data_IF_712293127910
#
_entry.id   IF_712293127910
#
_cell.length_a   1.000
_cell.length_b   1.000
_cell.length_c   1.000
_cell.angle_alpha   90.00
_cell.angle_beta   90.00
_cell.angle_gamma   90.00
#
_symmetry.space_group_name_H-M   'P 1'
#
loop_
_entity.id
_entity.type
_entity.pdbx_description
1 polymer ?
#
# COMPACT_ATOMS: atom_id res chain seq x y z
N UNK A 1 0.85 12.22 3.75
CA UNK A 1 0.43 11.07 4.53
C UNK A 1 -1.25 11.08 4.98
N UNK A 2 -1.51 10.04 4.73
CA UNK A 2 -3.20 9.69 4.96
C UNK A 2 -3.21 9.09 6.16
N UNK A 3 -4.40 9.14 6.60
CA UNK A 3 -5.01 8.10 8.09
C UNK A 3 -5.51 7.42 7.20
N UNK A 4 -5.30 5.90 7.79
CA UNK A 4 -6.00 4.49 7.10
C UNK A 4 -7.38 5.06 8.47
N UNK A 5 -8.47 4.96 7.71
CA UNK A 5 -10.00 4.99 8.09
C UNK A 5 -10.10 3.47 8.93
N UNK A 6 -10.69 3.70 10.24
CA UNK A 6 -10.48 2.81 11.12
C UNK A 6 -11.40 2.40 12.04
N UNK A 7 -12.81 2.44 12.09
CA UNK A 7 -14.27 2.15 12.82
C UNK A 7 -13.94 1.75 14.42
N UNK A 8 -12.59 0.73 14.23
CA UNK A 8 -12.46 0.24 15.69
C UNK A 8 -11.61 1.16 16.63
N UNK A 9 -11.27 2.18 16.26
CA UNK A 9 -10.53 3.42 16.67
C UNK A 9 -11.14 4.08 17.38
N UNK A 10 -12.81 4.53 16.97
CA UNK A 10 -13.62 5.67 17.54
C UNK A 10 -14.48 4.51 19.14
N UNK A 11 -14.56 2.93 18.52
CA UNK A 11 -15.00 2.52 19.31
C UNK A 11 -13.99 2.06 20.87
N UNK A 12 -13.04 1.79 20.43
CA UNK A 12 -12.32 1.67 21.59
C UNK A 12 -12.00 2.68 22.13
N UNK A 13 -12.40 4.21 21.67
CA UNK A 13 -11.73 5.32 22.39
C UNK A 13 -12.76 5.31 23.31
N UNK A 14 -14.57 5.07 22.73
CA UNK A 14 -15.62 5.61 23.58
C UNK A 14 -15.20 4.27 24.67
N UNK A 15 -15.00 3.27 25.00
CA UNK A 15 -14.70 2.09 25.82
C UNK A 15 -13.65 2.57 26.99
N UNK A 16 -12.41 3.29 26.46
CA UNK A 16 -11.37 3.50 27.28
C UNK A 16 -11.63 5.27 27.72
N UNK A 17 -12.53 5.80 27.43
CA UNK A 17 -12.10 7.47 27.52
C UNK A 17 -11.24 7.89 27.10
N UNK A 18 -10.73 7.61 25.59
CA UNK A 18 -9.49 8.04 24.90
C UNK A 18 -9.76 9.61 25.07
N UNK A 19 -8.36 10.39 25.08
CA UNK A 19 -8.52 11.70 24.86
C UNK A 19 -8.11 12.12 23.90
N UNK A 20 -7.74 11.43 22.68
CA UNK A 20 -7.22 10.99 21.37
C UNK A 20 -7.25 9.69 20.69
N UNK A 21 -7.26 9.90 19.48
CA UNK A 21 -7.30 9.01 18.49
C UNK A 21 -6.63 9.23 17.47
N UNK A 22 -5.86 8.08 17.27
CA UNK A 22 -4.64 8.11 16.25
C UNK A 22 -4.25 6.61 15.19
N UNK A 23 -5.15 7.29 13.91
CA UNK A 23 -5.25 6.24 13.23
C UNK A 23 -3.59 5.87 12.65
N UNK A 24 -3.19 4.35 11.95
CA UNK A 24 -2.57 4.36 11.13
C UNK A 24 -2.15 5.18 9.67
N UNK A 25 -1.16 4.88 8.89
CA UNK A 25 -0.99 6.14 7.92
C UNK A 25 -0.20 5.18 7.14
N UNK A 26 -0.99 5.86 5.77
CA UNK A 26 -0.07 5.74 4.94
C UNK A 26 0.24 6.74 4.02
N UNK A 27 2.04 6.78 3.41
CA UNK A 27 2.26 7.62 2.57
C UNK A 27 2.44 8.31 1.15
N UNK A 28 1.68 8.74 0.94
CA UNK A 28 1.51 8.77 -0.75
C UNK A 28 3.30 9.65 -1.26
N UNK A 29 3.95 9.44 -2.32
CA UNK A 29 4.90 10.34 -2.82
C UNK A 29 4.60 10.88 -3.78
N UNK A 30 4.25 12.00 -4.31
CA UNK A 30 3.68 12.66 -5.73
C UNK A 30 4.68 12.39 -6.35
N UNK A 31 4.74 12.01 -7.50
CA UNK A 31 5.75 11.56 -8.84
C UNK A 31 5.14 12.22 -9.90
N UNK A 32 6.02 13.26 -10.52
CA UNK A 32 5.71 13.90 -11.30
C UNK A 32 5.27 12.98 -12.62
N UNK A 33 4.33 13.15 -13.86
CA UNK A 33 4.34 12.32 -14.33
C UNK A 33 4.90 11.79 -15.70
N UNK A 34 5.20 10.62 -15.85
CA UNK A 34 5.87 9.75 -17.22
C UNK A 34 5.47 10.80 -18.48
N UNK A 35 6.70 11.09 -19.13
CA UNK A 35 6.51 10.86 -20.68
C UNK A 35 7.17 10.47 -21.31
N UNK A 36 7.16 9.96 -22.49
CA UNK A 36 7.54 9.14 -23.23
C UNK A 36 9.29 9.44 -23.32
N UNK A 37 10.12 8.66 -23.47
CA UNK A 37 11.92 8.44 -23.50
C UNK A 37 11.97 8.66 -22.10
N UNK A 38 11.59 8.15 -20.66
CA UNK A 38 11.78 8.73 -19.72
C UNK A 38 13.47 7.42 -19.51
N UNK A 39 12.90 6.44 -19.97
CA UNK A 39 14.68 5.58 -19.85
C UNK A 39 14.98 5.76 -20.97
N UNK A 40 15.18 6.50 -21.72
CA UNK A 40 16.59 6.53 -23.31
C UNK A 40 17.66 7.63 -22.38
N UNK A 41 17.69 8.21 -20.96
CA UNK A 41 18.57 8.24 -20.19
C UNK A 41 19.34 9.53 -19.81
N UNK A 42 18.90 10.77 -20.81
CA UNK A 42 18.51 11.86 -20.49
C UNK A 42 17.95 12.62 -20.31
N UNK A 43 17.83 13.45 -19.31
CA UNK A 43 16.97 14.45 -18.53
C UNK A 43 15.70 14.20 -17.27
N UNK A 44 15.13 14.72 -17.20
CA UNK A 44 13.69 14.60 -16.04
C UNK A 44 13.16 13.34 -15.75
N UNK A 45 13.67 11.99 -16.88
CA UNK A 45 13.11 10.45 -16.55
C UNK A 45 13.75 10.00 -15.67
N UNK A 46 15.03 10.45 -15.31
CA UNK A 46 16.23 9.39 -14.41
C UNK A 46 15.81 9.44 -13.05
N UNK A 47 15.53 10.90 -12.98
CA UNK A 47 15.34 11.75 -11.40
C UNK A 47 14.18 11.10 -10.82
N UNK A 48 12.97 10.87 -11.94
CA UNK A 48 11.27 10.37 -11.85
C UNK A 48 11.37 8.89 -11.54
N UNK A 49 12.32 8.23 -12.45
CA UNK A 49 12.80 6.40 -12.16
C UNK A 49 13.04 6.45 -10.28
N UNK A 50 14.45 7.40 -10.45
CA UNK A 50 14.58 6.89 -8.84
C UNK A 50 13.44 7.20 -7.57
N UNK A 51 12.65 8.08 -7.96
CA UNK A 51 11.99 8.14 -6.98
C UNK A 51 10.45 6.83 -6.34
N UNK A 52 10.45 6.68 -7.63
CA UNK A 52 9.93 5.01 -7.71
C UNK A 52 10.64 4.18 -7.11
N UNK A 53 11.93 3.83 -7.74
CA UNK A 53 12.76 3.06 -6.73
C UNK A 53 12.52 2.79 -5.41
N UNK A 54 12.27 4.07 -4.89
CA UNK A 54 12.38 3.99 -3.12
C UNK A 54 10.98 3.71 -2.88
N UNK A 55 10.32 3.99 -3.58
CA UNK A 55 8.42 3.33 -3.02
C UNK A 55 8.50 2.08 -3.11
N UNK A 56 7.67 1.86 -2.20
CA UNK A 56 6.86 0.32 -2.35
C UNK A 56 5.74 -0.41 -2.92
N UNK A 57 5.33 0.23 -3.37
CA UNK A 57 4.06 -0.38 -4.64
C UNK A 57 4.13 1.63 -5.33
N UNK A 58 3.56 1.02 -6.67
CA UNK A 58 3.05 2.71 -7.22
C UNK A 58 1.50 2.37 -7.77
N UNK A 59 1.12 3.82 -7.29
CA UNK A 59 -0.22 4.28 -7.42
C UNK A 59 -0.47 4.88 -8.54
N UNK A 60 -1.08 4.37 -9.67
CA UNK A 60 -1.31 4.52 -10.79
C UNK A 60 -2.48 5.83 -11.29
N UNK A 61 -2.33 6.91 -11.93
CA UNK A 61 -3.72 8.08 -11.43
C UNK A 61 -4.11 7.99 -13.42
N UNK A 62 -4.47 7.70 -13.70
CA UNK A 62 -5.07 7.28 -15.38
C UNK A 62 -6.50 7.80 -15.33
N UNK A 63 -6.22 8.87 -15.83
CA UNK A 63 -7.44 9.41 -16.97
C UNK A 63 -8.80 8.72 -17.47
N UNK A 64 -9.65 8.77 -17.27
CA UNK A 64 -11.01 8.75 -17.64
C UNK A 64 -12.25 9.37 -18.05
N UNK A 65 -12.23 10.55 -17.05
CA UNK A 65 -12.88 11.79 -17.55
C UNK A 65 -12.93 12.30 -18.94
N UNK A 66 -13.86 12.84 -19.59
CA UNK A 66 -13.88 13.14 -20.88
C UNK A 66 -13.90 14.84 -20.38
N UNK A 67 -13.18 16.12 -20.72
CA UNK A 67 -13.21 17.21 -20.79
C UNK A 67 -12.01 18.01 -21.96
N UNK A 68 -13.29 18.68 -22.54
CA UNK A 68 -12.75 19.54 -24.18
C UNK A 68 -11.45 20.43 -23.39
N UNK A 69 -11.87 21.18 -21.95
CA UNK A 69 -10.53 22.50 -21.63
C UNK A 69 -9.75 21.41 -21.16
N UNK A 70 -9.41 20.06 -20.80
CA UNK A 70 -8.42 19.88 -20.34
C UNK A 70 -7.32 19.07 -21.32
N UNK A 71 -6.56 19.49 -22.10
CA UNK A 71 -5.78 18.49 -23.09
C UNK A 71 -4.91 17.53 -22.48
N UNK A 72 -5.07 16.10 -23.53
CA UNK A 72 -4.29 15.13 -22.76
C UNK A 72 -2.98 14.95 -23.64
N UNK A 73 -2.07 14.58 -23.41
CA UNK A 73 -0.81 14.32 -23.90
C UNK A 73 -0.34 13.59 -25.41
N UNK A 74 -1.55 13.01 -25.39
CA UNK A 74 -1.61 12.23 -26.56
C UNK A 74 -3.28 12.63 -27.40
N UNK A 75 -3.05 13.53 -27.55
CA UNK A 75 -4.41 13.99 -27.83
C UNK A 75 -5.83 13.83 -27.78
N UNK A 76 -6.23 12.28 -27.27
CA UNK A 76 -7.80 12.12 -27.20
C UNK A 76 -6.91 10.97 -25.93
N UNK A 77 -7.77 11.13 -24.92
CA UNK A 77 -8.47 9.88 -23.49
C UNK A 77 -8.13 8.51 -23.82
N UNK A 78 -7.31 7.91 -23.95
CA UNK A 78 -7.14 6.37 -23.84
C UNK A 78 -6.56 6.14 -22.50
N UNK A 79 -6.99 5.05 -21.48
CA UNK A 79 -6.60 4.91 -20.19
C UNK A 79 -6.06 3.68 -20.34
N UNK A 80 -5.93 2.52 -21.55
CA UNK A 80 -5.36 1.30 -21.78
C UNK A 80 -3.62 1.74 -22.62
N UNK A 81 -3.81 2.96 -23.74
CA UNK A 81 -2.53 3.56 -24.08
C UNK A 81 -1.48 4.22 -22.88
N UNK A 82 -2.20 5.07 -22.04
CA UNK A 82 -1.43 5.63 -20.81
C UNK A 82 -0.77 4.72 -19.89
N UNK A 83 -1.91 3.27 -19.82
CA UNK A 83 -0.75 2.43 -18.67
C UNK A 83 -0.15 1.58 -19.63
N UNK A 84 -0.27 1.58 -21.15
CA UNK A 84 0.76 0.66 -21.86
C UNK A 84 1.93 1.18 -21.89
N UNK A 85 2.16 2.50 -21.99
CA UNK A 85 3.32 3.76 -22.01
C UNK A 85 4.12 3.35 -20.85
N UNK A 86 3.44 3.90 -19.56
CA UNK A 86 4.04 3.66 -18.45
C UNK A 86 4.69 2.37 -18.63
N UNK A 87 4.04 1.46 -18.05
CA UNK A 87 4.28 -0.16 -18.40
C UNK A 87 5.84 -0.48 -18.91
N UNK A 88 5.94 0.08 -20.31
CA UNK A 88 6.94 0.04 -21.12
C UNK A 88 8.07 0.59 -20.75
N UNK A 89 7.69 2.10 -20.23
CA UNK A 89 8.97 2.58 -19.61
C UNK A 89 9.90 1.86 -18.62
N UNK A 90 9.03 1.27 -17.67
CA UNK A 90 9.13 0.90 -16.43
C UNK A 90 10.44 -0.74 -16.91
N UNK A 91 9.47 -1.29 -17.87
CA UNK A 91 10.18 -2.12 -18.51
C UNK A 91 11.46 -1.96 -19.27
N UNK A 92 11.55 -1.26 -20.05
CA UNK A 92 12.96 -0.45 -20.44
C UNK A 92 13.71 -0.11 -19.48
N UNK A 93 13.73 0.44 -18.43
CA UNK A 93 14.29 0.58 -17.60
C UNK A 93 14.91 -0.38 -16.36
N UNK A 94 13.76 -1.25 -16.62
CA UNK A 94 14.65 -2.64 -15.29
C UNK A 94 15.43 -3.33 -16.38
N UNK A 95 15.20 -3.51 -17.59
CA UNK A 95 16.03 -4.33 -18.52
C UNK A 95 17.55 -3.97 -18.92
N UNK A 96 17.62 -2.61 -19.23
CA UNK A 96 18.74 -2.07 -18.83
C UNK A 96 19.47 -2.39 -16.89
N UNK A 97 18.58 -2.65 -16.23
CA UNK A 97 19.14 -2.98 -14.77
C UNK A 97 20.08 -4.50 -14.68
N UNK A 98 18.97 -4.87 -15.33
CA UNK A 98 19.38 -6.71 -15.45
C UNK A 98 20.81 -6.54 -16.53
N UNK A 99 20.43 -6.33 -17.86
CA UNK A 99 21.31 -6.72 -18.61
C UNK A 99 22.97 -5.54 -18.02
N UNK A 100 22.80 -4.72 -17.08
CA UNK A 100 24.07 -4.29 -16.72
C UNK A 100 24.49 -5.39 -15.17
N UNK A 101 23.27 -5.94 -14.35
CA UNK A 101 23.93 -6.40 -13.46
C UNK A 101 24.18 -8.35 -13.73
N UNK A 102 24.05 -9.04 -14.74
CA UNK A 102 24.02 -10.36 -15.52
C UNK A 102 25.76 -10.48 -15.22
N UNK A 103 26.28 -9.67 -15.92
CA UNK A 103 27.74 -9.93 -15.98
C UNK A 103 28.30 -9.42 -14.54
N UNK A 104 28.08 -8.71 -13.85
CA UNK A 104 28.87 -9.25 -12.52
C UNK A 104 28.09 -10.32 -11.56
N UNK A 105 27.29 -10.98 -11.60
CA UNK A 105 26.21 -11.62 -11.39
C UNK A 105 27.34 -12.78 -11.29
N UNK A 106 27.49 -13.09 -12.72
CA UNK A 106 28.03 -14.24 -13.38
C UNK A 106 29.76 -14.37 -12.90
N UNK A 107 30.33 -13.21 -12.23
CA UNK A 107 31.81 -13.48 -11.96
C UNK A 107 31.50 -14.03 -10.97
N UNK A 108 30.72 -13.24 -9.91
CA UNK A 108 30.31 -13.88 -8.13
C UNK A 108 29.91 -14.68 -7.87
N UNK A 109 28.90 -15.37 -8.91
CA UNK A 109 28.15 -16.87 -8.84
C UNK A 109 29.80 -18.06 -9.33
N UNK A 110 30.37 -17.84 -10.29
CA UNK A 110 32.09 -18.35 -10.15
C UNK A 110 32.45 -18.93 -8.93
N UNK A 111 32.76 -18.10 -8.22
CA UNK A 111 33.03 -18.12 -6.48
C UNK A 111 32.38 -18.48 -5.83
N UNK A 112 31.10 -17.75 -5.52
CA UNK A 112 30.32 -18.16 -4.48
C UNK A 112 28.81 -19.23 -5.16
N UNK A 113 29.12 -20.34 -4.86
CA UNK A 113 28.00 -21.15 -4.89
C UNK A 113 26.37 -20.65 -4.76
N UNK A 114 26.36 -20.12 -3.22
CA UNK A 114 25.22 -19.56 -3.31
C UNK A 114 24.46 -18.35 -4.19
N UNK A 115 25.27 -17.55 -4.87
CA UNK A 115 24.62 -16.42 -5.83
C UNK A 115 24.47 -17.29 -7.19
N UNK A 116 24.50 -18.45 -7.68
CA UNK A 116 24.40 -19.44 -8.93
C UNK A 116 22.46 -19.20 -9.08
N UNK A 117 21.46 -19.06 -7.87
CA UNK A 117 20.62 -18.62 -7.52
C UNK A 117 20.00 -17.18 -8.57
N UNK A 118 21.12 -16.63 -7.93
CA UNK A 118 20.40 -15.27 -7.80
C UNK A 118 20.51 -15.07 -9.25
N UNK A 119 21.76 -14.81 -10.06
CA UNK A 119 22.29 -15.21 -11.29
C UNK A 119 21.04 -15.89 -12.59
N UNK A 120 20.40 -16.97 -12.32
CA UNK A 120 19.78 -18.13 -12.37
C UNK A 120 18.32 -16.84 -12.73
N UNK A 121 17.57 -16.44 -11.45
CA UNK A 121 16.56 -15.27 -11.40
C UNK A 121 16.36 -14.22 -12.63
N UNK A 122 17.92 -14.04 -12.04
CA UNK A 122 17.95 -12.44 -13.11
C UNK A 122 18.08 -12.69 -14.72
N UNK A 123 18.83 -13.90 -15.15
CA UNK A 123 18.74 -14.15 -16.51
C UNK A 123 16.97 -14.58 -16.93
N UNK A 124 16.74 -15.56 -15.77
CA UNK A 124 14.86 -15.43 -16.18
C UNK A 124 13.85 -14.03 -16.15
N UNK A 125 14.37 -13.42 -15.47
CA UNK A 125 14.19 -11.42 -15.31
C UNK A 125 14.23 -10.98 -17.00
N UNK A 126 15.28 -11.09 -16.99
CA UNK A 126 16.07 -10.43 -18.51
C UNK A 126 14.89 -11.07 -19.60
N UNK A 127 14.74 -12.53 -19.76
CA UNK A 127 13.55 -12.87 -20.97
C UNK A 127 12.45 -12.76 -20.37
N UNK A 128 11.63 -12.17 -19.43
CA UNK A 128 10.38 -11.71 -19.64
C UNK A 128 10.11 -10.41 -19.51
N UNK A 129 11.25 -9.58 -19.46
CA UNK A 129 11.60 -8.28 -19.98
C UNK A 129 11.52 -7.94 -21.60
N UNK A 130 12.56 -8.72 -21.59
CA UNK A 130 12.51 -8.80 -23.44
C UNK A 130 10.79 -9.17 -23.72
N UNK A 131 10.53 -9.64 -23.51
CA UNK A 131 8.54 -10.37 -24.02
C UNK A 131 8.25 -9.69 -23.81
N UNK A 132 8.55 -7.82 -23.13
CA UNK A 132 7.25 -6.88 -22.57
C UNK A 132 6.35 -7.63 -21.76
N UNK A 133 6.87 -8.35 -20.43
CA UNK A 133 6.01 -8.68 -19.50
C UNK A 133 6.73 -8.36 -18.03
N UNK A 134 6.01 -7.21 -17.27
CA UNK A 134 6.60 -6.88 -16.12
C UNK A 134 6.65 -7.72 -15.17
N UNK A 135 7.78 -7.64 -14.07
CA UNK A 135 8.22 -8.83 -13.02
C UNK A 135 7.37 -9.76 -12.33
N UNK A 136 6.28 -8.67 -11.91
CA UNK A 136 5.14 -8.99 -10.88
C UNK A 136 4.24 -9.62 -11.69
N UNK A 137 4.22 -9.89 -12.99
CA UNK A 137 3.40 -10.70 -13.45
C UNK A 137 3.99 -12.35 -14.07
N UNK A 138 4.95 -12.66 -13.38
CA UNK A 138 5.90 -13.50 -13.88
C UNK A 138 6.13 -14.41 -12.59
N UNK A 139 6.53 -15.77 -12.81
CA UNK A 139 6.90 -16.43 -11.47
C UNK A 139 8.41 -16.06 -11.27
N UNK A 140 9.01 -15.64 -11.60
CA UNK A 140 10.32 -14.97 -11.45
C UNK A 140 10.33 -15.48 -9.68
N UNK A 141 11.11 -15.60 -8.90
CA UNK A 141 11.55 -15.86 -7.40
C UNK A 141 11.86 -14.14 -6.72
N UNK A 142 10.97 -13.51 -6.88
CA UNK A 142 11.60 -11.80 -6.44
C UNK A 142 12.58 -11.67 -4.88
N UNK A 143 12.67 -12.48 -4.36
CA UNK A 143 13.50 -12.44 -3.32
C UNK A 143 14.97 -12.68 -3.52
N UNK A 144 15.05 -13.48 -4.96
CA UNK A 144 16.98 -13.64 -5.59
C UNK A 144 16.94 -12.41 -6.05
N UNK A 145 16.36 -11.59 -6.40
CA UNK A 145 16.73 -10.70 -7.56
C UNK A 145 16.40 -8.74 -6.66
N UNK A 146 15.85 -9.04 -5.62
CA UNK A 146 15.21 -7.82 -4.52
C UNK A 146 16.43 -6.98 -4.48
N UNK A 147 17.81 -7.31 -4.51
CA UNK A 147 19.00 -6.02 -4.36
C UNK A 147 18.71 -5.25 -5.73
N UNK A 148 18.58 -6.03 -6.95
CA UNK A 148 17.97 -4.59 -8.37
C UNK A 148 17.75 -3.74 -8.23
N UNK A 149 16.43 -4.10 -7.13
CA UNK A 149 15.34 -2.82 -6.92
C UNK A 149 14.03 -3.30 -8.10
N UNK A 150 14.13 -3.64 -8.85
CA UNK A 150 13.54 -3.93 -10.43
C UNK A 150 12.04 -3.11 -9.94
N UNK A 151 11.58 -2.00 -11.05
CA UNK A 151 10.55 -1.11 -10.83
C UNK A 151 9.41 -1.96 -11.20
N UNK A 152 9.17 -3.16 -12.26
CA UNK A 152 7.83 -3.85 -12.50
C UNK A 152 7.93 -4.79 -11.54
N UNK A 153 8.73 -5.22 -10.21
CA UNK A 153 8.30 -6.04 -9.45
C UNK A 153 7.71 -5.16 -7.96
N UNK A 154 7.57 -4.07 -8.19
CA UNK A 154 6.31 -3.43 -7.20
C UNK A 154 4.94 -3.94 -7.86
N UNK A 155 3.89 -4.15 -6.76
CA UNK A 155 1.98 -3.88 -6.73
C UNK A 155 2.15 -2.62 -7.28
N UNK A 156 1.65 -3.11 -8.35
CA UNK A 156 1.03 -1.17 -8.92
C UNK A 156 -1.20 -1.14 -8.54
N UNK A 157 -1.30 -0.29 -8.40
CA UNK A 157 -2.53 0.00 -7.74
C UNK A 157 -3.61 1.27 -8.90
N UNK A 158 -4.32 0.78 -9.75
CA UNK A 158 -4.77 1.54 -10.40
C UNK A 158 -5.69 2.62 -9.94
N UNK A 159 -5.83 3.97 -10.11
CA UNK A 159 -6.14 5.15 -9.62
C UNK A 159 -7.18 5.72 -11.01
N UNK A 160 -8.33 5.53 -11.35
CA UNK A 160 -9.32 5.76 -12.78
C UNK A 160 -9.92 7.26 -12.36
N UNK A 161 -9.51 8.14 -12.65
CA UNK A 161 -9.70 9.35 -12.58
C UNK A 161 -11.25 9.39 -13.52
N UNK A 162 -12.52 9.64 -12.67
CA UNK A 162 -13.38 9.91 -13.74
C UNK A 162 -14.37 11.20 -13.19
N UNK A 163 -15.57 12.17 -14.02
CA UNK A 163 -16.43 12.19 -13.25
C UNK A 163 -17.74 11.62 -13.01
N UNK A 164 -18.54 12.60 -12.43
CA UNK A 164 -20.03 11.65 -12.43
C UNK A 164 -20.58 10.87 -12.99
N UNK A 165 -20.48 10.91 -13.95
CA UNK A 165 -21.15 10.09 -15.44
C UNK A 165 -20.17 8.81 -15.56
N UNK A 166 -19.11 8.92 -15.35
CA UNK A 166 -18.48 7.53 -15.82
C UNK A 166 -17.78 7.06 -14.11
N UNK A 167 -18.19 7.49 -12.93
CA UNK A 167 -18.62 7.10 -11.91
C UNK A 167 -19.97 6.63 -11.58
N UNK A 168 -21.15 6.54 -12.48
CA UNK A 168 -22.46 6.02 -12.35
C UNK A 168 -22.29 4.64 -13.61
N UNK A 169 -21.45 4.75 -14.43
CA UNK A 169 -20.94 3.94 -15.52
C UNK A 169 -20.54 2.69 -14.95
N UNK A 170 -21.22 1.70 -14.44
CA UNK A 170 -21.04 0.04 -14.16
C UNK A 170 -20.17 -0.31 -15.07
N UNK A 171 -20.31 -0.50 -16.57
CA UNK A 171 -19.95 -0.96 -18.41
C UNK A 171 -18.60 -0.56 -18.32
N UNK A 172 -18.48 0.73 -18.17
CA UNK A 172 -17.16 1.68 -18.11
C UNK A 172 -16.25 0.83 -17.14
N UNK A 173 -16.86 0.92 -15.49
CA UNK A 173 -16.02 0.14 -14.43
C UNK A 173 -14.93 -1.14 -14.68
N UNK A 174 -16.48 -1.54 -15.17
CA UNK A 174 -15.57 -3.36 -15.59
C UNK A 174 -15.04 -3.69 -16.89
N UNK A 175 -14.87 -2.30 -17.60
CA UNK A 175 -14.03 -2.93 -18.92
C UNK A 175 -12.19 -2.40 -17.95
N UNK A 176 -12.74 -1.13 -17.27
CA UNK A 176 -11.90 -0.79 -17.01
C UNK A 176 -10.43 -1.63 -15.83
N UNK A 177 -12.19 -2.42 -15.05
CA UNK A 177 -11.10 -3.43 -13.73
C UNK A 177 -10.33 -4.53 -14.65
N UNK A 178 -11.44 -5.04 -15.99
CA UNK A 178 -10.75 -5.85 -17.02
C UNK A 178 -9.42 -5.37 -17.43
N UNK A 179 -9.21 -3.82 -17.64
CA UNK A 179 -8.14 -3.63 -18.38
C UNK A 179 -6.49 -4.27 -17.43
N UNK A 180 -7.09 -4.02 -16.11
CA UNK A 180 -5.76 -4.10 -14.83
C UNK A 180 -5.60 -5.03 -14.37
N UNK A 181 -6.43 -6.13 -13.84
CA UNK A 181 -6.73 -7.27 -13.73
C UNK A 181 -5.36 -8.14 -13.69
N UNK A 182 -4.77 -8.77 -12.77
CA UNK A 182 -5.27 -9.23 -11.66
C UNK A 182 -5.07 -7.44 -10.40
N UNK A 183 -4.47 -6.66 -10.96
CA UNK A 183 -4.18 -5.88 -10.25
C UNK A 183 -5.47 -4.99 -9.71
N UNK A 184 -5.44 -3.76 -8.57
CA UNK A 184 -6.60 -3.42 -7.55
C UNK A 184 -7.28 -1.90 -8.65
N UNK A 185 -8.31 -1.69 -9.27
CA UNK A 185 -8.91 -0.58 -9.60
C UNK A 185 -9.38 0.25 -9.18
N UNK A 186 -9.22 1.22 -8.26
CA UNK A 186 -9.59 2.76 -7.78
C UNK A 186 -10.72 3.32 -8.83
N UNK A 187 -11.90 3.53 -8.23
CA UNK A 187 -12.50 4.88 -9.50
C UNK A 187 -13.14 5.88 -8.10
N UNK A 188 -12.66 7.20 -8.59
CA UNK A 188 -12.44 8.20 -7.77
C UNK A 188 -12.89 9.22 -8.68
N UNK A 189 -13.31 10.89 -8.11
CA UNK A 189 -13.50 11.93 -9.03
C UNK A 189 -12.29 12.84 -7.80
N UNK A 190 -11.01 13.33 -8.37
CA UNK A 190 -10.18 14.21 -7.63
C UNK A 190 -10.47 15.42 -7.51
N UNK A 191 -11.64 15.84 -8.22
CA UNK A 191 -12.03 17.27 -7.85
C UNK A 191 -12.89 17.26 -6.52
N UNK A 192 -13.74 16.47 -6.77
CA UNK A 192 -14.85 15.99 -5.44
C UNK A 192 -14.06 15.84 -4.22
N UNK A 193 -12.84 15.07 -4.53
CA UNK A 193 -12.04 14.63 -3.44
C UNK A 193 -10.99 15.66 -2.71
N UNK A 194 -10.74 16.46 -4.09
CA UNK A 194 -10.25 17.72 -3.37
C UNK A 194 -11.25 18.98 -2.79
N UNK A 195 -12.49 18.84 -3.36
CA UNK A 195 -13.34 19.77 -2.21
C UNK A 195 -14.02 19.34 -1.57
N UNK A 196 -14.43 17.70 -1.11
CA UNK A 196 -14.05 17.12 0.60
C UNK A 196 -13.16 18.01 1.38
N UNK A 197 -12.39 17.66 1.09
CA UNK A 197 -10.71 17.96 2.11
C UNK A 197 -10.62 19.34 2.86
N UNK A 198 -10.88 20.64 1.45
CA UNK A 198 -11.18 22.12 1.68
C UNK A 198 -12.43 22.34 2.74
N UNK A 199 -13.50 21.21 2.96
CA UNK A 199 -14.47 21.70 3.32
C UNK A 199 -14.00 21.79 5.24
N UNK A 200 -12.88 21.20 5.62
CA UNK A 200 -12.20 20.66 6.57
C UNK A 200 -13.48 20.95 8.06
N UNK A 201 -15.02 20.14 7.84
CA UNK A 201 -15.94 20.06 8.33
C UNK A 201 -15.96 18.18 8.12
N UNK A 202 -16.51 17.47 8.89
CA UNK A 202 -16.65 16.24 8.68
C UNK A 202 -18.17 15.83 8.66
N UNK A 203 -18.95 16.71 9.49
CA UNK A 203 -20.64 16.89 9.08
C UNK A 203 -20.67 17.26 7.69
N UNK A 204 -20.47 18.38 7.16
CA UNK A 204 -20.57 18.96 5.73
C UNK A 204 -20.26 18.09 4.86
N UNK A 205 -18.74 17.45 4.76
CA UNK A 205 -17.99 16.47 3.93
C UNK A 205 -19.18 14.98 3.78
N UNK A 206 -19.90 14.66 5.34
CA UNK A 206 -21.01 13.43 4.96
C UNK A 206 -22.09 13.98 4.08
N UNK A 207 -23.18 15.12 4.65
CA UNK A 207 -23.63 16.11 4.24
C UNK A 207 -23.51 15.63 2.32
N UNK A 208 -22.30 16.03 1.81
CA UNK A 208 -21.87 16.31 0.19
C UNK A 208 -22.25 14.78 0.14
N UNK A 209 -21.24 13.40 0.59
CA UNK A 209 -21.24 12.84 0.33
C UNK A 209 -22.36 12.04 0.44
N UNK A 210 -23.64 12.26 0.98
CA UNK A 210 -25.26 11.77 0.48
C UNK A 210 -25.87 12.30 -0.38
N UNK A 211 -25.80 13.66 -0.73
CA UNK A 211 -25.97 13.91 -1.92
C UNK A 211 -25.37 13.77 -3.13
N UNK A 212 -24.32 13.67 -3.44
CA UNK A 212 -23.98 12.80 -4.38
C UNK A 212 -23.81 11.30 -4.75
N UNK A 213 -24.61 10.72 -3.67
CA UNK A 213 -24.94 9.13 -3.44
C UNK A 213 -23.44 8.44 -3.32
N UNK A 214 -22.47 8.68 -2.63
CA UNK A 214 -21.39 8.22 -2.30
C UNK A 214 -21.20 7.84 -1.10
N UNK A 215 -20.42 6.39 -0.93
CA UNK A 215 -20.94 5.98 0.73
C UNK A 215 -19.64 6.44 1.61
N UNK A 216 -18.46 6.64 1.05
CA UNK A 216 -16.91 6.93 1.91
C UNK A 216 -16.29 7.30 0.69
N UNK A 217 -15.55 8.64 1.04
CA UNK A 217 -14.39 9.39 0.10
C UNK A 217 -13.42 7.85 -0.69
N UNK A 218 -13.08 8.32 -1.84
CA UNK A 218 -12.51 7.75 -2.75
C UNK A 218 -11.16 8.09 -2.21
N UNK A 219 -10.26 8.87 -1.14
CA UNK A 219 -9.00 8.82 -0.86
C UNK A 219 -8.74 7.88 0.20
N UNK A 220 -10.18 7.71 1.17
CA UNK A 220 -10.20 6.63 2.19
C UNK A 220 -10.15 5.05 1.63
N UNK A 221 -10.48 4.73 0.45
CA UNK A 221 -10.48 3.89 -0.26
C UNK A 221 -9.05 3.14 -0.61
N UNK A 222 -8.73 4.57 -1.21
CA UNK A 222 -6.95 4.21 -2.01
C UNK A 222 -6.00 3.78 -0.58
N UNK A 223 -6.36 4.36 0.43
CA UNK A 223 -5.61 4.65 1.57
C UNK A 223 -6.01 2.92 2.11
N UNK A 224 -6.82 2.43 2.37
CA UNK A 224 -6.86 1.25 2.94
C UNK A 224 -6.39 -0.10 1.58
N UNK A 225 -6.77 0.36 0.13
CA UNK A 225 -6.36 -0.72 -0.67
C UNK A 225 -4.96 -0.65 -0.68
N UNK A 226 -4.13 0.58 -0.66
CA UNK A 226 -2.44 0.94 -0.40
C UNK A 226 -2.13 -0.11 0.77
N UNK A 227 -2.56 0.22 2.04
CA UNK A 227 -2.46 -0.60 3.31
C UNK A 227 -2.63 -1.97 2.81
N UNK A 228 -3.09 -2.73 2.29
CA UNK A 228 -3.48 -3.93 2.22
C UNK A 228 -2.66 -4.24 0.71
N UNK A 229 -2.26 -3.58 0.07
CA UNK A 229 -1.68 -4.14 -1.26
C UNK A 229 -0.13 -4.05 -0.84
N UNK A 230 0.33 -2.62 0.37
CA UNK A 230 1.92 -3.39 0.76
C UNK A 230 1.69 -4.15 2.00
N UNK A 231 0.65 -5.40 2.16
CA UNK A 231 0.92 -6.26 2.74
C UNK A 231 0.62 -5.95 4.11
N UNK A 232 0.63 -4.73 4.82
CA UNK A 232 0.44 -4.20 5.88
C UNK A 232 -0.90 -4.52 6.77
N UNK A 233 -0.26 -4.51 8.32
CA UNK A 233 -2.16 -4.98 8.56
C UNK A 233 -2.34 -3.93 10.10
N UNK A 234 -3.04 -3.98 10.81
CA UNK A 234 -2.73 -2.98 12.18
C UNK A 234 -2.83 -3.60 13.53
N UNK A 235 -2.41 -3.58 14.80
CA UNK A 235 -2.64 -3.80 16.21
C UNK A 235 -3.16 -2.76 16.78
N UNK A 236 -3.83 -2.49 17.82
CA UNK A 236 -4.58 -1.74 18.48
C UNK A 236 -3.98 -1.72 19.41
N UNK A 237 -3.69 -0.29 20.35
CA UNK A 237 -3.52 -0.19 21.76
C UNK A 237 -4.81 1.12 22.37
N UNK A 238 -5.43 0.85 23.10
CA UNK A 238 -6.40 1.84 24.09
C UNK A 238 -5.84 1.78 25.10
N UNK A 239 -5.96 3.09 25.83
CA UNK A 239 -6.04 4.31 27.02
C UNK A 239 -6.75 5.17 27.65
N UNK A 240 -6.77 5.81 28.29
CA UNK A 240 -7.16 7.25 28.78
C UNK A 240 -6.56 8.49 27.96
N UNK A 241 -5.13 8.54 27.51
CA UNK A 241 -4.60 9.35 27.38
C UNK A 241 -5.01 9.24 25.27
N UNK A 242 -4.78 7.96 25.06
CA UNK A 242 -4.80 7.50 23.64
C UNK A 242 -5.65 6.24 22.81
N UNK A 243 -6.12 6.38 21.75
CA UNK A 243 -6.64 5.23 21.27
C UNK A 243 -5.58 4.95 20.17
N UNK A 244 -5.07 4.07 19.58
CA UNK A 244 -3.85 4.19 18.23
C UNK A 244 -4.32 2.74 17.49
N UNK A 245 -3.64 3.14 16.66
CA UNK A 245 -3.56 2.00 15.27
C UNK A 245 -1.91 2.03 15.05
N UNK A 246 -1.38 0.71 14.99
CA UNK A 246 -0.13 1.01 14.79
C UNK A 246 0.09 -0.06 13.46
N UNK A 247 0.57 0.25 12.61
CA UNK A 247 1.35 -0.29 11.34
C UNK A 247 2.36 -1.17 11.63
N UNK A 248 1.86 -2.54 10.58
CA UNK A 248 3.09 -3.89 10.80
C UNK A 248 2.65 -4.34 9.85
N UNK A 249 3.54 -4.90 9.16
CA UNK A 249 3.43 -6.20 8.00
C UNK A 249 2.45 -7.62 8.98
N UNK A 250 1.79 -8.16 7.90
CA UNK A 250 0.90 -9.06 7.89
C UNK A 250 1.98 -10.78 7.85
N UNK A 251 1.84 -11.21 9.18
CA UNK A 251 2.87 -12.24 9.53
C UNK A 251 4.31 -11.71 10.78
N UNK A 252 3.99 -10.29 11.27
CA UNK A 252 4.74 -9.95 12.21
C UNK A 252 4.44 -10.76 13.67
N UNK A 253 5.54 -10.37 14.24
CA UNK A 253 5.43 -11.46 15.57
C UNK A 253 5.03 -10.61 16.66
N UNK A 254 4.49 -10.81 17.80
CA UNK A 254 4.59 -9.78 18.90
C UNK A 254 5.58 -9.26 19.17
N UNK A 255 6.95 -9.45 19.19
CA UNK A 255 8.53 -8.54 19.81
C UNK A 255 8.39 -7.37 18.35
N UNK A 256 8.18 -8.26 17.03
CA UNK A 256 8.52 -7.36 15.56
C UNK A 256 7.46 -5.92 15.94
N UNK A 257 6.60 -6.73 16.44
CA UNK A 257 4.91 -5.42 16.69
C UNK A 257 5.84 -4.29 18.10
N UNK A 258 6.20 -4.62 18.94
CA UNK A 258 6.34 -4.24 19.78
C UNK A 258 7.56 -3.19 19.58
N UNK A 259 8.20 -3.38 18.74
CA UNK A 259 9.62 -2.98 18.10
C UNK A 259 8.96 -1.88 17.35
N UNK A 260 7.65 -1.86 16.91
CA UNK A 260 7.08 -0.29 16.05
C UNK A 260 7.00 0.73 17.14
N UNK A 261 6.81 0.44 18.02
CA UNK A 261 6.39 1.30 19.29
C UNK A 261 7.57 1.85 19.85
N UNK A 262 8.96 1.07 19.68
CA UNK A 262 10.22 1.63 20.14
C UNK A 262 11.23 0.14 20.11
N UNK A 263 12.31 0.06 19.71
CA UNK A 263 13.13 -0.22 19.61
C UNK A 263 14.02 -1.64 20.86
N UNK A 264 13.72 -0.50 22.24
CA UNK A 264 13.97 -1.12 23.31
C UNK A 264 13.18 -2.56 23.64
N UNK A 265 11.45 -2.03 23.28
CA UNK A 265 10.39 -3.16 23.32
C UNK A 265 10.80 -4.42 22.76
N UNK A 266 10.92 -4.27 21.38
CA UNK A 266 11.74 -5.85 21.26
C UNK A 266 12.65 -6.43 21.16
N UNK A 267 13.84 -5.74 21.80
CA UNK A 267 14.72 -6.15 22.58
C UNK A 267 14.71 -6.71 24.04
N UNK A 268 13.61 -6.10 24.54
CA UNK A 268 13.10 -6.38 26.02
C UNK A 268 12.11 -7.24 25.83
N UNK A 269 11.66 -7.54 24.95
CA UNK A 269 10.38 -8.19 25.13
C UNK A 269 9.95 -9.45 26.01
N UNK A 270 9.01 -9.52 26.74
CA UNK A 270 9.04 -10.76 27.76
C UNK A 270 7.51 -11.16 27.11
N UNK A 271 6.74 -10.67 27.15
CA UNK A 271 5.22 -11.25 26.91
C UNK A 271 4.58 -9.54 26.54
N UNK A 272 2.88 -10.49 25.63
CA UNK A 272 2.24 -9.45 24.92
C UNK A 272 0.48 -9.85 25.60
N UNK A 273 0.11 -9.17 26.38
CA UNK A 273 -0.96 -9.33 27.06
C UNK A 273 -2.36 -9.13 25.64
N UNK A 274 -2.72 -9.79 24.63
CA UNK A 274 -3.78 -9.57 23.60
C UNK A 274 -5.32 -10.15 23.74
N UNK A 275 -5.75 -8.90 23.09
CA UNK A 275 -7.59 -9.76 23.09
C UNK A 275 -7.94 -9.28 21.68
N UNK A 276 -8.56 -9.76 20.77
CA UNK A 276 -9.49 -9.39 19.60
C UNK A 276 -9.79 -8.54 20.21
N UNK A 277 -10.29 -7.62 19.05
CA UNK A 277 -11.15 -6.43 19.20
C UNK A 277 -12.65 -7.07 19.21
N UNK A 278 -13.33 -7.88 18.30
CA UNK A 278 -14.61 -8.64 19.09
C UNK A 278 -14.47 -8.98 20.11
N UNK A 279 -13.95 -9.55 20.27
CA UNK A 279 -14.27 -10.35 22.04
C UNK A 279 -14.09 -9.18 22.97
N UNK A 280 -13.05 -8.12 23.05
CA UNK A 280 -13.42 -6.72 23.65
C UNK A 280 -14.62 -6.26 23.69
N UNK A 281 -15.18 -6.12 22.29
CA UNK A 281 -16.35 -4.91 22.57
C UNK A 281 -17.73 -5.93 22.85
N UNK A 282 -17.70 -7.26 22.78
CA UNK A 282 -18.72 -8.09 23.32
C UNK A 282 -18.17 -8.24 24.63
N UNK A 283 -17.43 -7.92 25.22
CA UNK A 283 -17.35 -8.22 26.71
C UNK A 283 -17.34 -6.64 27.37
N UNK A 284 -17.14 -5.67 26.03
CA UNK A 284 -17.49 -4.22 26.80
C UNK A 284 -16.57 -3.51 27.70
N UNK A 285 -15.53 -4.38 28.34
CA UNK A 285 -14.75 -3.87 29.06
C UNK A 285 -13.15 -5.21 29.42
N UNK A 286 -12.39 -4.42 29.57
CA UNK A 286 -11.25 -5.36 29.56
C UNK A 286 -10.91 -6.00 30.73
N UNK A 287 -11.40 -5.85 31.95
CA UNK A 287 -11.70 -6.73 32.91
C UNK A 287 -12.75 -7.67 32.93
N UNK A 288 -13.62 -7.47 32.10
CA UNK A 288 -14.75 -8.54 31.88
C UNK A 288 -14.06 -9.61 30.66
N UNK A 289 -13.52 -9.01 29.97
CA UNK A 289 -12.57 -9.61 28.75
C UNK A 289 -11.78 -10.67 29.69
N UNK A 290 -11.01 -10.19 30.57
CA UNK A 290 -9.98 -11.30 31.33
C UNK A 290 -11.25 -12.42 32.29
N UNK A 291 -12.00 -12.10 32.78
CA UNK A 291 -12.82 -12.48 33.78
C UNK A 291 -13.21 -14.09 33.06
N UNK A 292 -13.97 -13.17 31.45
CA UNK A 292 -14.43 -14.14 30.43
C UNK A 292 -13.43 -15.24 29.89
N UNK A 293 -12.18 -15.31 30.21
CA UNK A 293 -10.78 -15.80 29.69
C UNK A 293 -10.46 -15.56 28.12
N UNK A 294 -10.85 -14.43 27.91
CA UNK A 294 -10.51 -14.02 26.50
C UNK A 294 -9.40 -13.24 26.13
N UNK A 295 -8.33 -12.75 26.99
CA UNK A 295 -7.37 -12.06 27.29
C UNK A 295 -6.53 -13.29 27.11
N UNK A 296 -5.61 -13.24 26.15
CA UNK A 296 -4.18 -13.98 26.13
C UNK A 296 -3.05 -13.69 26.82
N UNK A 297 -2.24 -14.61 27.08
CA UNK A 297 -0.59 -14.07 27.47
C UNK A 297 0.17 -14.81 26.26
N UNK A 298 0.88 -14.07 25.58
CA UNK A 298 1.28 -14.28 24.38
C UNK A 298 2.70 -14.06 24.55
N UNK A 299 3.76 -15.19 23.55
CA UNK A 299 4.73 -15.17 23.86
C UNK A 299 5.90 -14.97 22.07
N UNK A 300 6.89 -15.30 22.30
CA UNK A 300 8.17 -14.55 21.07
C UNK A 300 7.57 -14.87 19.83
N UNK A 301 6.96 -16.05 20.03
CA UNK A 301 6.56 -16.82 18.41
C UNK A 301 5.18 -16.83 18.03
N UNK A 302 4.29 -15.81 18.89
CA UNK A 302 2.86 -15.27 18.80
C UNK A 302 2.99 -14.49 17.32
N UNK A 303 2.33 -14.54 16.02
CA UNK A 303 2.34 -14.02 14.96
C UNK A 303 0.48 -13.09 15.41
N UNK A 304 0.76 -11.82 14.77
CA UNK A 304 -0.21 -10.55 15.29
C UNK A 304 -1.04 -10.69 14.33
N UNK A 305 -2.48 -10.56 14.53
CA UNK A 305 -3.79 -10.28 13.61
C UNK A 305 -4.21 -9.35 13.86
N UNK A 306 -4.94 -8.53 12.53
CA UNK A 306 -5.50 -7.90 12.52
C UNK A 306 -6.42 -7.05 13.87
N UNK A 307 -6.28 -6.25 14.07
CA UNK A 307 -7.18 -5.74 15.07
C UNK A 307 -6.96 -6.24 16.24
N UNK A 308 -5.85 -6.83 16.65
CA UNK A 308 -5.20 -7.51 18.36
C UNK A 308 -4.75 -5.85 19.04
N UNK A 309 -6.01 -6.12 20.59
CA UNK A 309 -6.16 -5.22 21.30
C UNK A 309 -4.00 -5.48 21.78
N UNK A 310 -3.48 -4.90 22.43
CA UNK A 310 -2.31 -5.28 22.80
C UNK A 310 -1.31 -4.52 24.27
N UNK A 311 -1.19 -4.97 25.21
CA UNK A 311 -0.43 -4.44 26.04
C UNK A 311 1.13 -5.57 26.27
N UNK A 312 2.31 -4.83 26.08
CA UNK A 312 3.18 -5.84 25.65
C UNK A 312 3.81 -5.30 26.84
N UNK A 313 4.45 -6.36 27.59
CA UNK A 313 5.84 -6.52 29.03
C UNK A 313 7.01 -6.50 28.25
N UNK A 314 7.61 -5.67 28.81
CA UNK A 314 9.11 -5.33 28.44
C UNK A 314 9.42 -4.93 29.86
N UNK A 315 11.20 -5.38 29.44
CA UNK A 315 12.04 -4.89 30.51
C UNK A 315 13.09 -4.25 30.00
N UNK A 316 13.33 -2.96 30.68
CA UNK A 316 14.16 -2.19 30.07
C UNK A 316 16.14 -2.58 30.37
#
# INVERSE_FOLDING_TARGET
MVGVPDARLAQLAEVFGSAKVLPATVEFVDIAGIVRGASEGEGLGNKFLSHIRESSAICQVTRVFRDDDVTHVDGEVNPGNDISTIQTELILADLQTVEKAIPRLEKEARTTKSLAANLDAAKEALGHLEAGTPIIATSVDRSLIRDLSLLTAKPFIYVFNCDADELADEALKDQMRALVAPAEAIFLDAKFESELVELGDADEARAMLTEMGVEEPGLDVLARVGFDTLGLQTYLTAGPKETRAWTIKKGATAPEAAGVIHTDFQRGFIKAEIVSFDDLMAAGTMLKAKEAGKVRIEGKDYVMVDGDVVEFRFNV
#
